data_IF_035094917383
#
_entry.id   IF_035094917383
#
_cell.length_a   1.000
_cell.length_b   1.000
_cell.length_c   1.000
_cell.angle_alpha   90.00
_cell.angle_beta   90.00
_cell.angle_gamma   90.00
#
_symmetry.space_group_name_H-M   'P 1'
#
loop_
_entity.id
_entity.type
_entity.pdbx_description
1 polymer ?
2 non-polymer ?
3 non-polymer ?
4 non-polymer ?
5 non-polymer ?
6 water ?
#
# COMPACT_ATOMS: atom_id res chain seq x y z
N UNK A 18 -32.07 2.85 19.10
CA UNK A 18 -31.57 3.46 17.87
C UNK A 18 -30.09 3.24 17.68
N UNK A 19 -29.56 3.55 16.49
CA UNK A 19 -28.12 3.31 16.24
C UNK A 19 -27.21 4.22 17.02
N UNK A 20 -25.96 3.79 17.24
CA UNK A 20 -24.88 4.68 17.68
C UNK A 20 -24.75 5.85 16.71
N UNK A 21 -24.56 7.06 17.24
CA UNK A 21 -24.38 8.25 16.40
C UNK A 21 -23.00 8.80 16.70
N UNK A 22 -22.33 9.33 15.67
CA UNK A 22 -21.04 9.99 15.81
C UNK A 22 -21.10 11.21 14.94
N UNK A 23 -20.91 12.41 15.54
CA UNK A 23 -21.00 13.65 14.79
C UNK A 23 -22.28 13.80 13.97
N UNK A 24 -23.40 13.40 14.55
CA UNK A 24 -24.70 13.55 13.91
C UNK A 24 -25.02 12.56 12.81
N UNK A 25 -24.15 11.52 12.65
CA UNK A 25 -24.32 10.56 11.56
C UNK A 25 -24.46 9.18 12.14
N UNK A 26 -25.23 8.32 11.42
CA UNK A 26 -25.44 6.95 11.83
C UNK A 26 -24.09 6.21 11.75
N UNK A 27 -23.75 5.55 12.81
CA UNK A 27 -22.56 4.69 12.78
C UNK A 27 -22.98 3.42 13.48
N UNK A 28 -23.67 2.58 12.71
CA UNK A 28 -24.49 1.52 13.31
C UNK A 28 -23.80 0.19 13.52
N UNK A 29 -22.97 0.12 14.52
CA UNK A 29 -22.08 -1.03 14.70
C UNK A 29 -22.64 -2.07 15.60
N UNK A 30 -23.67 -1.72 16.38
CA UNK A 30 -24.47 -2.68 17.12
C UNK A 30 -23.85 -2.85 18.47
N UNK A 31 -24.53 -3.62 19.33
CA UNK A 31 -24.12 -3.69 20.72
C UNK A 31 -22.80 -4.35 20.97
N UNK A 32 -22.23 -5.11 20.00
CA UNK A 32 -20.90 -5.68 20.23
C UNK A 32 -19.86 -4.58 20.39
N UNK A 33 -20.02 -3.45 19.71
CA UNK A 33 -19.02 -2.41 19.64
C UNK A 33 -19.58 -1.12 20.26
N UNK A 34 -18.91 -0.67 21.32
CA UNK A 34 -19.41 0.48 22.10
C UNK A 34 -18.33 1.57 22.25
N UNK A 35 -18.64 2.70 22.90
CA UNK A 35 -17.64 3.74 23.23
C UNK A 35 -16.87 4.17 21.98
N UNK A 36 -17.61 4.64 21.02
CA UNK A 36 -17.06 5.09 19.75
C UNK A 36 -16.27 6.39 19.87
N UNK A 37 -15.22 6.53 19.05
CA UNK A 37 -14.47 7.78 18.93
C UNK A 37 -14.16 7.99 17.48
N UNK A 38 -14.45 9.17 16.95
CA UNK A 38 -14.17 9.58 15.58
C UNK A 38 -12.64 9.50 15.33
N UNK A 39 -12.25 9.03 14.15
CA UNK A 39 -10.85 9.09 13.71
C UNK A 39 -10.73 10.02 12.51
N UNK A 40 -11.58 9.86 11.50
CA UNK A 40 -11.40 10.57 10.25
C UNK A 40 -12.35 10.15 9.15
N UNK A 41 -12.14 10.65 7.94
CA UNK A 41 -12.91 10.30 6.75
C UNK A 41 -12.09 9.37 5.86
N UNK A 42 -12.63 8.19 5.56
CA UNK A 42 -12.09 7.33 4.51
C UNK A 42 -12.72 7.61 3.16
N UNK A 43 -12.36 6.82 2.15
CA UNK A 43 -12.80 7.02 0.76
C UNK A 43 -14.32 7.01 0.61
N UNK A 44 -15.01 6.11 1.32
CA UNK A 44 -16.45 5.91 1.17
C UNK A 44 -17.21 6.11 2.48
N UNK A 45 -16.60 6.73 3.48
CA UNK A 45 -17.29 7.01 4.74
C UNK A 45 -16.45 7.29 5.94
N UNK A 46 -17.10 7.56 7.03
CA UNK A 46 -16.46 7.89 8.30
C UNK A 46 -15.69 6.68 8.88
N UNK A 47 -14.58 6.93 9.61
CA UNK A 47 -13.83 5.94 10.32
C UNK A 47 -13.80 6.26 11.80
N UNK A 48 -14.03 5.29 12.65
CA UNK A 48 -14.01 5.36 14.12
C UNK A 48 -13.23 4.25 14.78
N UNK A 49 -12.88 4.38 16.07
CA UNK A 49 -12.54 3.28 16.92
C UNK A 49 -13.71 2.95 17.84
N UNK A 50 -13.71 1.77 18.37
CA UNK A 50 -14.76 1.31 19.29
C UNK A 50 -14.22 0.22 20.16
N UNK A 51 -14.89 -0.04 21.30
CA UNK A 51 -14.56 -1.18 22.12
C UNK A 51 -15.30 -2.46 21.68
N UNK A 52 -14.59 -3.60 21.42
CA UNK A 52 -15.13 -4.89 21.03
C UNK A 52 -15.41 -5.62 22.35
N UNK A 53 -16.69 -5.76 22.68
CA UNK A 53 -17.09 -6.41 23.95
C UNK A 53 -16.90 -7.94 23.93
N UNK A 54 -16.65 -8.56 22.76
CA UNK A 54 -16.33 -9.99 22.71
C UNK A 54 -14.82 -10.23 22.95
N UNK A 55 -13.96 -9.56 22.15
CA UNK A 55 -12.50 -9.75 22.28
C UNK A 55 -11.83 -8.82 23.30
N UNK A 56 -12.58 -7.89 23.90
CA UNK A 56 -12.11 -7.05 25.00
C UNK A 56 -10.92 -6.14 24.67
N UNK A 57 -10.89 -5.66 23.42
CA UNK A 57 -9.90 -4.70 22.93
C UNK A 57 -10.62 -3.62 22.14
N UNK A 58 -10.01 -2.46 21.99
CA UNK A 58 -10.46 -1.49 21.02
C UNK A 58 -10.05 -1.90 19.62
N UNK A 59 -10.91 -1.58 18.66
CA UNK A 59 -10.81 -1.94 17.24
C UNK A 59 -11.07 -0.70 16.40
N UNK A 60 -10.66 -0.78 15.13
CA UNK A 60 -10.93 0.23 14.14
C UNK A 60 -12.15 -0.20 13.30
N UNK A 61 -13.01 0.74 12.95
CA UNK A 61 -14.18 0.46 12.14
C UNK A 61 -14.34 1.48 11.07
N UNK A 62 -14.40 1.05 9.81
CA UNK A 62 -14.64 1.90 8.66
C UNK A 62 -16.07 1.74 8.16
N UNK A 63 -16.81 2.83 8.06
CA UNK A 63 -18.11 2.80 7.41
C UNK A 63 -17.94 3.02 5.93
N UNK A 64 -18.48 2.14 5.10
CA UNK A 64 -18.38 2.13 3.68
C UNK A 64 -19.75 2.15 2.99
N UNK A 65 -20.01 3.13 2.14
CA UNK A 65 -21.31 3.27 1.49
C UNK A 65 -21.01 3.37 0.00
N UNK A 66 -20.79 2.23 -0.68
CA UNK A 66 -20.34 2.22 -2.06
C UNK A 66 -21.40 1.96 -3.12
N UNK A 67 -22.66 1.74 -2.76
CA UNK A 67 -23.58 1.04 -3.64
C UNK A 67 -24.15 1.90 -4.75
N UNK A 68 -23.99 3.22 -4.67
CA UNK A 68 -24.44 4.11 -5.75
C UNK A 68 -23.51 4.13 -6.97
N UNK A 69 -22.29 3.55 -6.89
CA UNK A 69 -21.32 3.61 -7.98
C UNK A 69 -20.58 2.33 -8.20
N UNK A 70 -20.50 1.85 -9.44
CA UNK A 70 -19.82 0.62 -9.84
C UNK A 70 -18.38 0.62 -9.35
N UNK A 71 -17.62 1.72 -9.55
CA UNK A 71 -16.19 1.75 -9.21
C UNK A 71 -15.98 1.57 -7.70
N UNK A 72 -16.80 2.23 -6.89
CA UNK A 72 -16.74 2.10 -5.44
C UNK A 72 -17.01 0.64 -5.04
N UNK A 73 -18.00 0.04 -5.68
CA UNK A 73 -18.32 -1.36 -5.42
C UNK A 73 -17.17 -2.25 -5.77
N UNK A 74 -16.48 -1.97 -6.90
CA UNK A 74 -15.38 -2.81 -7.34
C UNK A 74 -14.25 -2.69 -6.33
N UNK A 75 -13.89 -1.44 -5.88
CA UNK A 75 -12.73 -1.35 -4.98
C UNK A 75 -13.07 -2.01 -3.67
N UNK A 76 -14.33 -1.90 -3.20
CA UNK A 76 -14.72 -2.43 -1.89
C UNK A 76 -14.71 -3.93 -1.96
N UNK A 77 -15.28 -4.52 -3.00
CA UNK A 77 -15.35 -5.96 -3.13
C UNK A 77 -13.96 -6.53 -3.26
N UNK A 78 -13.07 -5.92 -4.08
CA UNK A 78 -11.71 -6.47 -4.21
C UNK A 78 -11.01 -6.48 -2.88
N UNK A 79 -11.09 -5.37 -2.12
CA UNK A 79 -10.39 -5.34 -0.80
C UNK A 79 -10.93 -6.38 0.13
N UNK A 80 -12.29 -6.50 0.19
CA UNK A 80 -12.87 -7.51 1.07
C UNK A 80 -12.42 -8.91 0.66
N UNK A 81 -12.51 -9.22 -0.66
CA UNK A 81 -12.09 -10.56 -1.10
C UNK A 81 -10.63 -10.84 -0.77
N UNK A 82 -9.76 -9.84 -1.03
CA UNK A 82 -8.34 -10.06 -0.76
C UNK A 82 -8.08 -10.27 0.73
N UNK A 83 -8.59 -9.36 1.56
CA UNK A 83 -8.27 -9.43 2.97
C UNK A 83 -8.87 -10.60 3.70
N UNK A 84 -10.04 -11.07 3.20
CA UNK A 84 -10.63 -12.29 3.81
C UNK A 84 -9.86 -13.55 3.38
N UNK A 85 -9.26 -13.54 2.21
CA UNK A 85 -8.45 -14.72 1.80
C UNK A 85 -7.08 -14.72 2.45
N UNK A 86 -6.44 -13.53 2.55
CA UNK A 86 -5.11 -13.45 3.10
C UNK A 86 -5.07 -13.74 4.56
N UNK A 87 -4.02 -14.39 5.01
CA UNK A 87 -3.75 -14.57 6.41
C UNK A 87 -2.28 -14.47 6.61
N UNK A 88 -1.81 -13.34 7.12
CA UNK A 88 -0.40 -13.12 7.32
C UNK A 88 -0.16 -12.14 8.41
N UNK A 89 0.85 -12.34 9.23
CA UNK A 89 1.15 -11.49 10.34
C UNK A 89 1.42 -10.05 10.00
N UNK A 90 1.92 -9.77 8.78
CA UNK A 90 2.23 -8.41 8.37
C UNK A 90 1.23 -7.81 7.46
N UNK A 91 0.00 -8.34 7.44
CA UNK A 91 -1.11 -7.81 6.66
C UNK A 91 -2.31 -7.67 7.53
N UNK A 92 -2.96 -6.53 7.51
CA UNK A 92 -4.16 -6.31 8.33
C UNK A 92 -5.24 -7.34 7.89
N UNK A 93 -5.97 -7.83 8.85
CA UNK A 93 -7.07 -8.74 8.57
C UNK A 93 -8.40 -8.00 8.58
N UNK A 94 -9.47 -8.69 8.30
CA UNK A 94 -10.81 -8.18 8.61
C UNK A 94 -11.34 -9.03 9.71
N UNK A 95 -11.65 -8.45 10.85
CA UNK A 95 -12.12 -9.22 12.02
C UNK A 95 -13.62 -9.47 11.96
N UNK A 96 -14.37 -8.53 11.41
CA UNK A 96 -15.82 -8.57 11.35
C UNK A 96 -16.28 -7.64 10.30
N UNK A 97 -17.46 -7.92 9.73
CA UNK A 97 -18.12 -7.04 8.79
C UNK A 97 -19.58 -6.94 9.23
N UNK A 98 -20.04 -5.71 9.41
CA UNK A 98 -21.39 -5.46 9.93
C UNK A 98 -22.17 -4.89 8.82
N UNK A 99 -23.38 -5.48 8.59
CA UNK A 99 -24.31 -4.96 7.59
C UNK A 99 -25.71 -5.51 7.90
N UNK A 100 -26.69 -4.97 7.22
CA UNK A 100 -28.09 -5.32 7.49
C UNK A 100 -28.31 -6.75 7.04
N UNK A 101 -29.37 -7.38 7.55
CA UNK A 101 -29.62 -8.79 7.19
C UNK A 101 -30.10 -9.05 5.80
N UNK A 102 -30.56 -8.06 5.11
CA UNK A 102 -31.13 -8.25 3.80
C UNK A 102 -30.49 -7.28 2.85
N UNK A 103 -30.45 -7.61 1.55
CA UNK A 103 -29.89 -6.73 0.55
C UNK A 103 -30.66 -5.45 0.48
N UNK A 104 -32.03 -5.53 0.59
CA UNK A 104 -32.90 -4.38 0.54
C UNK A 104 -32.57 -3.38 1.61
N UNK A 105 -32.27 -3.83 2.84
CA UNK A 105 -31.97 -2.97 3.94
C UNK A 105 -30.46 -2.57 3.97
N UNK A 106 -29.60 -3.20 3.21
CA UNK A 106 -28.16 -2.90 3.27
C UNK A 106 -27.83 -1.68 2.44
N UNK A 107 -27.43 -0.63 3.11
CA UNK A 107 -26.91 0.55 2.38
C UNK A 107 -25.42 0.84 2.72
N UNK A 108 -24.97 0.39 3.84
CA UNK A 108 -23.63 0.61 4.34
C UNK A 108 -23.07 -0.76 4.76
N UNK A 109 -21.76 -0.83 4.76
CA UNK A 109 -21.04 -1.94 5.36
C UNK A 109 -20.02 -1.36 6.33
N UNK A 110 -19.77 -2.00 7.43
CA UNK A 110 -18.74 -1.54 8.38
C UNK A 110 -17.71 -2.64 8.50
N UNK A 111 -16.46 -2.27 8.26
CA UNK A 111 -15.35 -3.23 8.31
C UNK A 111 -14.59 -3.02 9.60
N UNK A 112 -14.44 -4.06 10.39
CA UNK A 112 -13.80 -4.00 11.69
C UNK A 112 -12.45 -4.65 11.55
N UNK A 113 -11.43 -3.93 12.03
CA UNK A 113 -10.02 -4.37 11.95
C UNK A 113 -9.32 -4.07 13.24
N UNK A 114 -8.16 -4.69 13.44
CA UNK A 114 -7.32 -4.37 14.58
C UNK A 114 -6.98 -2.88 14.62
N UNK A 115 -6.97 -2.30 15.83
CA UNK A 115 -6.60 -0.91 16.04
C UNK A 115 -5.14 -0.92 16.49
N UNK A 116 -4.29 -0.27 15.72
CA UNK A 116 -2.87 -0.24 16.02
C UNK A 116 -2.56 1.01 16.78
N UNK A 117 -1.33 1.19 17.20
CA UNK A 117 -0.89 2.33 17.99
C UNK A 117 -0.70 3.54 17.12
N UNK A 118 -0.10 3.34 15.91
CA UNK A 118 0.24 4.46 15.05
C UNK A 118 0.42 3.96 13.63
N UNK A 119 0.75 4.82 12.73
CA UNK A 119 1.17 4.43 11.40
C UNK A 119 2.51 5.08 11.14
N UNK A 120 3.18 4.64 10.06
CA UNK A 120 4.51 5.10 9.80
C UNK A 120 4.50 6.57 9.35
N UNK A 121 3.44 7.05 8.78
CA UNK A 121 3.32 8.48 8.42
C UNK A 121 3.40 9.33 9.69
N UNK A 122 2.62 9.02 10.69
CA UNK A 122 2.63 9.78 11.96
C UNK A 122 3.94 9.63 12.67
N UNK A 123 4.52 8.43 12.64
CA UNK A 123 5.84 8.25 13.25
C UNK A 123 6.94 9.06 12.61
N UNK A 124 7.01 9.11 11.30
CA UNK A 124 8.04 9.86 10.62
C UNK A 124 7.90 11.35 10.79
N UNK A 125 6.71 11.85 11.11
CA UNK A 125 6.48 13.30 11.33
C UNK A 125 7.20 13.77 12.60
N UNK A 126 7.36 12.88 13.57
CA UNK A 126 7.76 13.21 14.92
C UNK A 126 9.00 12.49 15.46
N UNK A 127 9.40 11.35 14.88
CA UNK A 127 10.35 10.46 15.51
C UNK A 127 11.47 10.14 14.59
N UNK A 128 12.68 10.25 15.05
CA UNK A 128 13.85 9.73 14.39
C UNK A 128 13.85 8.21 14.55
N UNK A 129 14.08 7.47 13.46
CA UNK A 129 14.13 6.02 13.55
C UNK A 129 15.54 5.59 13.73
N UNK A 130 15.79 4.70 14.66
CA UNK A 130 17.12 4.08 14.72
C UNK A 130 17.39 3.20 13.49
N UNK A 131 18.65 2.92 13.13
CA UNK A 131 18.95 1.99 12.04
C UNK A 131 18.33 0.67 12.33
N UNK A 132 18.28 0.21 13.57
CA UNK A 132 17.69 -1.05 13.88
C UNK A 132 16.19 -1.05 13.61
N UNK A 133 15.51 0.08 13.87
CA UNK A 133 14.11 0.17 13.58
C UNK A 133 13.91 0.23 12.08
N UNK A 134 14.69 0.94 11.32
CA UNK A 134 14.55 0.98 9.83
C UNK A 134 14.68 -0.43 9.28
N UNK A 135 15.66 -1.18 9.76
CA UNK A 135 15.89 -2.50 9.33
C UNK A 135 14.71 -3.40 9.61
N UNK A 136 14.21 -3.38 10.82
CA UNK A 136 13.11 -4.19 11.20
C UNK A 136 11.83 -3.83 10.44
N UNK A 137 11.55 -2.52 10.30
CA UNK A 137 10.37 -2.12 9.54
C UNK A 137 10.47 -2.57 8.10
N UNK A 138 11.63 -2.41 7.46
CA UNK A 138 11.79 -2.80 6.09
C UNK A 138 11.64 -4.30 5.95
N UNK A 139 12.18 -5.08 6.85
CA UNK A 139 11.99 -6.53 6.82
C UNK A 139 10.55 -6.88 6.83
N UNK A 140 9.76 -6.29 7.75
CA UNK A 140 8.36 -6.66 7.85
C UNK A 140 7.57 -6.21 6.63
N UNK A 141 7.86 -5.03 6.09
CA UNK A 141 7.20 -4.64 4.86
C UNK A 141 7.42 -5.66 3.74
N UNK A 142 8.68 -6.05 3.57
CA UNK A 142 9.01 -6.97 2.52
C UNK A 142 8.47 -8.37 2.80
N UNK A 143 8.41 -8.77 4.05
CA UNK A 143 7.84 -10.07 4.40
C UNK A 143 6.35 -10.11 4.03
N UNK A 144 5.64 -9.06 4.38
CA UNK A 144 4.25 -8.95 3.95
C UNK A 144 4.10 -8.87 2.46
N UNK A 145 4.93 -8.10 1.81
CA UNK A 145 4.84 -7.97 0.37
C UNK A 145 5.16 -9.27 -0.35
N UNK A 146 6.06 -10.08 0.18
CA UNK A 146 6.33 -11.40 -0.39
C UNK A 146 5.06 -12.18 -0.47
N UNK A 147 4.27 -12.15 0.61
CA UNK A 147 3.04 -12.90 0.64
C UNK A 147 2.06 -12.35 -0.37
N UNK A 148 1.85 -11.01 -0.40
CA UNK A 148 0.94 -10.37 -1.34
C UNK A 148 1.30 -10.78 -2.77
N UNK A 149 2.59 -10.61 -3.14
CA UNK A 149 3.03 -10.90 -4.49
C UNK A 149 2.93 -12.36 -4.81
N UNK A 150 3.14 -13.23 -3.81
CA UNK A 150 2.95 -14.67 -4.03
C UNK A 150 1.53 -15.04 -4.34
N UNK A 151 0.58 -14.20 -3.95
CA UNK A 151 -0.81 -14.43 -4.30
C UNK A 151 -1.17 -13.80 -5.59
N UNK A 152 -0.21 -13.34 -6.36
CA UNK A 152 -0.45 -12.66 -7.64
C UNK A 152 -1.19 -11.37 -7.48
N UNK A 153 -1.07 -10.71 -6.35
CA UNK A 153 -1.73 -9.44 -6.08
C UNK A 153 -0.66 -8.35 -5.98
N UNK A 154 -1.03 -7.19 -6.44
CA UNK A 154 -0.26 -5.96 -6.30
C UNK A 154 -0.99 -5.04 -5.36
N UNK A 155 -0.28 -4.41 -4.43
CA UNK A 155 -0.92 -3.51 -3.49
C UNK A 155 -1.27 -2.20 -4.16
N UNK A 156 -0.30 -1.63 -4.78
CA UNK A 156 -0.42 -0.43 -5.65
C UNK A 156 -0.58 0.85 -4.93
N UNK A 157 -0.58 0.88 -3.60
CA UNK A 157 -0.62 2.16 -2.89
C UNK A 157 0.16 2.09 -1.61
N UNK A 158 1.35 1.48 -1.65
CA UNK A 158 2.18 1.44 -0.47
C UNK A 158 2.72 2.82 -0.19
N UNK A 159 2.61 3.24 1.07
CA UNK A 159 3.08 4.53 1.54
C UNK A 159 3.04 4.49 3.06
N UNK A 160 3.73 5.40 3.72
CA UNK A 160 3.77 5.35 5.18
C UNK A 160 2.43 5.27 5.90
N UNK A 161 1.37 5.97 5.45
CA UNK A 161 0.12 5.91 6.18
C UNK A 161 -0.59 4.59 6.04
N UNK A 162 -0.14 3.72 5.12
CA UNK A 162 -0.69 2.40 4.98
C UNK A 162 0.14 1.34 5.64
N UNK A 163 1.02 1.74 6.52
CA UNK A 163 1.86 0.84 7.33
C UNK A 163 1.59 1.10 8.78
N UNK A 164 1.00 0.14 9.43
CA UNK A 164 0.53 0.31 10.80
C UNK A 164 1.48 -0.36 11.75
N UNK A 165 1.63 0.21 12.95
CA UNK A 165 2.57 -0.28 13.98
C UNK A 165 1.86 -0.44 15.31
N UNK A 166 2.14 -1.50 15.99
CA UNK A 166 1.63 -1.63 17.35
C UNK A 166 2.68 -1.10 18.31
N UNK A 167 2.43 -1.25 19.63
CA UNK A 167 3.30 -0.58 20.62
C UNK A 167 4.68 -1.23 20.67
N UNK A 168 4.85 -2.44 20.14
CA UNK A 168 6.14 -3.07 20.05
C UNK A 168 6.71 -3.09 18.64
N UNK A 169 6.21 -2.20 17.77
CA UNK A 169 6.77 -2.00 16.42
C UNK A 169 6.56 -3.19 15.48
N UNK A 170 5.61 -4.05 15.76
CA UNK A 170 5.17 -5.00 14.76
C UNK A 170 4.33 -4.24 13.74
N UNK A 171 4.52 -4.57 12.49
CA UNK A 171 4.03 -3.83 11.35
C UNK A 171 3.00 -4.62 10.58
N UNK A 172 1.93 -3.93 10.14
CA UNK A 172 0.95 -4.53 9.22
C UNK A 172 0.67 -3.59 8.07
N UNK A 173 0.60 -4.14 6.88
CA UNK A 173 0.20 -3.40 5.70
C UNK A 173 -1.33 -3.38 5.61
N UNK A 174 -1.82 -2.19 5.29
CA UNK A 174 -3.23 -1.91 5.25
C UNK A 174 -3.62 -1.28 3.90
N UNK A 175 -4.92 -1.16 3.61
CA UNK A 175 -5.54 -0.42 2.51
C UNK A 175 -5.28 -1.05 1.18
N UNK A 176 -6.10 -2.04 0.85
CA UNK A 176 -6.04 -2.69 -0.44
C UNK A 176 -7.09 -2.14 -1.42
N UNK A 177 -7.41 -0.85 -1.25
CA UNK A 177 -8.44 -0.20 -2.08
C UNK A 177 -7.97 0.13 -3.46
N UNK A 178 -6.73 -0.04 -3.87
CA UNK A 178 -6.27 0.05 -5.25
C UNK A 178 -5.59 -1.22 -5.69
N UNK A 179 -5.69 -2.30 -4.95
CA UNK A 179 -5.00 -3.52 -5.28
C UNK A 179 -5.60 -4.14 -6.51
N UNK A 180 -4.78 -4.89 -7.23
CA UNK A 180 -5.22 -5.59 -8.44
C UNK A 180 -4.47 -6.88 -8.56
N UNK A 181 -5.03 -7.86 -9.29
CA UNK A 181 -4.29 -9.02 -9.71
C UNK A 181 -3.25 -8.60 -10.71
N UNK A 182 -2.01 -9.11 -10.60
CA UNK A 182 -0.96 -8.72 -11.49
C UNK A 182 -1.30 -9.09 -12.91
N UNK A 183 -0.90 -8.24 -13.86
CA UNK A 183 -1.20 -8.49 -15.26
C UNK A 183 -0.06 -7.95 -16.13
N UNK A 184 1.13 -8.52 -15.99
CA UNK A 184 2.29 -7.97 -16.69
C UNK A 184 2.16 -7.95 -18.19
N UNK A 185 1.40 -8.87 -18.79
CA UNK A 185 1.23 -8.86 -20.25
C UNK A 185 0.41 -7.70 -20.76
N UNK A 186 -0.34 -7.01 -19.92
CA UNK A 186 -1.20 -5.88 -20.28
C UNK A 186 -0.75 -4.59 -19.52
N UNK A 187 0.53 -4.43 -19.28
CA UNK A 187 1.05 -3.27 -18.52
C UNK A 187 1.29 -2.05 -19.39
N UNK A 188 1.43 -2.20 -20.69
CA UNK A 188 1.85 -1.08 -21.52
C UNK A 188 0.73 -0.11 -21.77
N UNK A 189 1.10 1.17 -21.76
CA UNK A 189 0.19 2.25 -22.09
C UNK A 189 1.05 3.40 -22.67
N UNK A 190 0.35 4.43 -23.08
CA UNK A 190 0.98 5.60 -23.67
C UNK A 190 1.51 6.56 -22.66
N UNK A 191 2.19 7.55 -23.15
CA UNK A 191 2.80 8.58 -22.33
C UNK A 191 1.73 9.45 -21.65
N UNK A 192 1.96 9.79 -20.41
CA UNK A 192 1.03 10.65 -19.66
C UNK A 192 -0.34 10.07 -19.40
N UNK A 193 -0.40 8.79 -19.17
CA UNK A 193 -1.65 8.13 -18.84
C UNK A 193 -1.96 8.46 -17.36
N UNK A 194 -3.18 8.85 -17.09
CA UNK A 194 -3.58 9.19 -15.73
C UNK A 194 -3.48 7.97 -14.82
N UNK A 195 -3.19 8.22 -13.57
CA UNK A 195 -2.96 7.15 -12.61
C UNK A 195 -3.58 7.43 -11.26
N UNK A 196 -4.02 6.41 -10.57
CA UNK A 196 -4.83 6.58 -9.34
C UNK A 196 -4.05 6.66 -8.05
N UNK A 197 -2.92 5.98 -7.97
CA UNK A 197 -2.23 5.85 -6.71
C UNK A 197 -1.44 7.04 -6.32
N UNK A 198 -1.07 7.16 -4.99
CA UNK A 198 -0.46 8.36 -4.44
C UNK A 198 0.77 8.83 -5.20
N UNK A 199 0.81 10.10 -5.58
CA UNK A 199 1.81 10.56 -6.48
C UNK A 199 3.24 10.32 -6.07
N UNK A 200 3.56 10.61 -4.81
CA UNK A 200 4.94 10.61 -4.38
C UNK A 200 5.59 9.21 -4.42
N UNK A 201 4.79 8.19 -4.49
CA UNK A 201 5.32 6.83 -4.42
C UNK A 201 5.22 6.14 -5.76
N UNK A 202 4.91 6.84 -6.85
CA UNK A 202 4.81 6.28 -8.19
C UNK A 202 6.10 6.06 -8.85
N UNK A 203 6.29 4.86 -9.39
CA UNK A 203 7.50 4.56 -10.13
C UNK A 203 7.60 5.39 -11.40
N UNK A 204 8.81 5.61 -11.91
CA UNK A 204 8.92 6.46 -13.10
C UNK A 204 8.15 5.97 -14.29
N UNK A 205 8.06 4.69 -14.47
CA UNK A 205 7.37 4.16 -15.64
C UNK A 205 5.91 4.49 -15.66
N UNK A 206 5.27 4.79 -14.50
CA UNK A 206 3.87 5.18 -14.56
C UNK A 206 3.63 6.39 -15.48
N UNK A 207 4.55 7.30 -15.45
CA UNK A 207 4.38 8.55 -16.22
C UNK A 207 4.81 8.35 -17.66
N UNK A 208 5.44 7.24 -17.97
CA UNK A 208 6.00 6.98 -19.28
C UNK A 208 5.21 5.96 -20.07
N UNK A 209 5.01 4.75 -19.56
CA UNK A 209 4.44 3.67 -20.35
C UNK A 209 3.86 2.53 -19.59
N UNK A 210 3.54 2.68 -18.33
CA UNK A 210 3.07 1.58 -17.49
C UNK A 210 1.76 1.90 -16.80
N UNK A 211 0.89 0.87 -16.72
CA UNK A 211 -0.38 0.92 -15.97
C UNK A 211 -0.24 0.47 -14.51
N UNK A 212 0.95 0.09 -14.07
CA UNK A 212 1.10 -0.35 -12.70
C UNK A 212 0.55 -1.73 -12.46
N UNK A 213 0.68 -2.61 -13.42
CA UNK A 213 0.17 -4.00 -13.35
C UNK A 213 1.26 -5.02 -13.19
N UNK A 214 2.44 -4.60 -12.75
CA UNK A 214 3.60 -5.46 -12.55
C UNK A 214 4.09 -5.32 -11.07
N UNK A 215 4.67 -6.36 -10.53
CA UNK A 215 5.13 -6.36 -9.18
C UNK A 215 6.19 -5.27 -8.89
N UNK A 216 6.96 -4.91 -9.91
CA UNK A 216 7.96 -3.86 -9.75
C UNK A 216 7.40 -2.54 -9.33
N UNK A 217 6.10 -2.32 -9.51
CA UNK A 217 5.49 -1.08 -9.07
C UNK A 217 5.55 -0.94 -7.54
N UNK A 218 5.36 -2.06 -6.85
CA UNK A 218 5.36 -2.03 -5.42
C UNK A 218 6.74 -1.91 -4.83
N UNK A 219 7.75 -2.51 -5.49
CA UNK A 219 9.10 -2.39 -5.01
C UNK A 219 9.56 -0.95 -5.07
N UNK A 220 9.20 -0.23 -6.15
CA UNK A 220 9.56 1.21 -6.15
C UNK A 220 8.99 1.93 -4.93
N UNK A 221 7.72 1.69 -4.67
CA UNK A 221 7.13 2.35 -3.50
C UNK A 221 7.84 1.99 -2.19
N UNK A 222 8.23 0.73 -2.02
CA UNK A 222 9.03 0.36 -0.85
C UNK A 222 10.35 1.08 -0.80
N UNK A 223 11.01 1.24 -1.93
CA UNK A 223 12.24 2.02 -1.96
C UNK A 223 12.00 3.47 -1.53
N UNK A 224 10.87 4.06 -1.94
CA UNK A 224 10.55 5.40 -1.50
C UNK A 224 10.32 5.44 -0.01
N UNK A 225 9.69 4.41 0.54
CA UNK A 225 9.47 4.37 1.97
C UNK A 225 10.77 4.20 2.73
N UNK A 226 11.68 3.38 2.24
CA UNK A 226 12.99 3.26 2.88
C UNK A 226 13.70 4.60 2.90
N UNK A 227 13.73 5.29 1.78
CA UNK A 227 14.35 6.62 1.74
C UNK A 227 13.71 7.55 2.75
N UNK A 228 12.42 7.52 2.88
CA UNK A 228 11.71 8.37 3.80
C UNK A 228 12.01 8.01 5.23
N UNK A 229 12.21 6.74 5.55
CA UNK A 229 12.65 6.31 6.89
C UNK A 229 14.07 6.80 7.16
N UNK A 230 14.93 6.93 6.19
CA UNK A 230 16.31 7.34 6.44
C UNK A 230 16.37 8.83 6.74
N UNK A 231 15.50 9.66 6.22
CA UNK A 231 15.61 11.10 6.40
C UNK A 231 14.40 11.78 7.01
N UNK A 232 13.30 11.08 7.23
CA UNK A 232 12.04 11.66 7.67
C UNK A 232 11.40 12.63 6.69
N UNK A 233 11.71 12.50 5.42
CA UNK A 233 11.10 13.38 4.42
C UNK A 233 10.89 12.57 3.19
N UNK A 234 9.79 12.77 2.47
CA UNK A 234 9.63 12.05 1.22
C UNK A 234 10.75 12.35 0.25
N UNK A 235 11.23 11.32 -0.41
CA UNK A 235 12.34 11.48 -1.33
C UNK A 235 11.95 12.18 -2.63
N UNK A 236 10.73 11.97 -3.14
CA UNK A 236 10.29 12.50 -4.42
C UNK A 236 8.91 13.15 -4.26
N UNK A 237 8.86 14.35 -3.60
CA UNK A 237 7.59 15.02 -3.35
C UNK A 237 7.08 15.84 -4.52
N UNK A 238 6.73 15.18 -5.63
CA UNK A 238 6.23 15.93 -6.79
C UNK A 238 4.93 16.63 -6.46
N UNK A 239 4.76 17.84 -7.09
CA UNK A 239 3.53 18.62 -6.85
C UNK A 239 2.39 18.35 -7.88
N UNK A 240 2.71 17.73 -8.97
CA UNK A 240 1.76 17.41 -10.03
C UNK A 240 2.37 16.28 -10.86
N UNK A 241 1.58 15.74 -11.77
CA UNK A 241 1.85 14.49 -12.43
C UNK A 241 3.26 14.39 -12.98
N UNK A 242 3.64 15.34 -13.86
CA UNK A 242 4.93 15.25 -14.51
C UNK A 242 6.09 15.70 -13.59
N UNK A 243 5.81 16.55 -12.62
CA UNK A 243 6.83 16.93 -11.62
C UNK A 243 7.37 15.73 -10.86
N UNK A 244 6.53 14.72 -10.71
CA UNK A 244 6.96 13.50 -10.02
C UNK A 244 8.17 12.86 -10.73
N UNK A 245 8.07 12.85 -12.08
CA UNK A 245 9.19 12.30 -12.89
C UNK A 245 10.45 13.16 -12.82
N UNK A 246 10.27 14.48 -12.82
CA UNK A 246 11.44 15.34 -12.72
C UNK A 246 12.12 15.18 -11.36
N UNK A 247 11.35 14.99 -10.24
CA UNK A 247 11.96 14.69 -8.92
C UNK A 247 12.81 13.42 -9.05
N UNK A 248 12.25 12.40 -9.66
CA UNK A 248 12.93 11.09 -9.73
C UNK A 248 14.21 11.23 -10.51
N UNK A 249 14.12 11.88 -11.72
CA UNK A 249 15.30 12.10 -12.53
C UNK A 249 16.31 13.06 -11.90
N UNK A 250 15.85 13.97 -11.05
CA UNK A 250 16.75 14.86 -10.33
C UNK A 250 17.65 14.15 -9.36
N UNK A 251 17.29 12.90 -8.93
CA UNK A 251 18.18 12.11 -8.09
C UNK A 251 18.87 10.97 -8.84
N UNK A 252 18.10 10.21 -9.62
CA UNK A 252 18.71 9.07 -10.34
C UNK A 252 19.60 9.53 -11.54
N UNK A 253 19.35 10.73 -12.00
CA UNK A 253 20.01 11.26 -13.18
C UNK A 253 19.37 10.76 -14.42
N UNK A 254 19.90 11.20 -15.55
CA UNK A 254 19.33 10.87 -16.85
C UNK A 254 19.41 9.40 -17.10
N UNK A 255 18.40 8.76 -17.69
CA UNK A 255 18.52 7.35 -18.01
C UNK A 255 19.56 7.03 -19.04
N UNK A 256 20.11 5.87 -18.95
CA UNK A 256 21.13 5.39 -19.89
C UNK A 256 20.49 5.08 -21.18
N UNK A 257 21.33 4.96 -22.24
CA UNK A 257 20.85 4.59 -23.52
C UNK A 257 20.12 3.24 -23.50
N UNK A 258 20.69 2.26 -22.80
CA UNK A 258 20.10 0.95 -22.71
C UNK A 258 18.69 1.07 -22.07
N UNK A 259 18.53 1.84 -21.01
CA UNK A 259 17.26 2.00 -20.37
C UNK A 259 16.27 2.75 -21.22
N UNK A 260 16.73 3.76 -21.95
CA UNK A 260 15.85 4.40 -22.91
C UNK A 260 15.42 3.52 -24.02
N UNK A 261 16.31 2.66 -24.48
CA UNK A 261 15.97 1.75 -25.57
C UNK A 261 14.88 0.79 -25.18
N UNK A 262 14.71 0.53 -23.88
CA UNK A 262 13.66 -0.32 -23.40
C UNK A 262 12.28 0.33 -23.48
N UNK A 263 12.18 1.64 -23.63
CA UNK A 263 10.91 2.36 -23.75
C UNK A 263 10.62 2.53 -25.25
N UNK A 264 9.76 1.72 -25.76
CA UNK A 264 9.52 1.72 -27.23
C UNK A 264 8.62 2.89 -27.60
N UNK A 265 7.69 3.28 -26.70
CA UNK A 265 6.79 4.35 -27.03
C UNK A 265 7.52 5.63 -27.37
N UNK A 266 7.30 6.17 -28.53
CA UNK A 266 8.07 7.26 -29.00
C UNK A 266 7.85 8.51 -28.24
N UNK A 267 6.59 8.81 -27.84
CA UNK A 267 6.35 10.03 -27.13
C UNK A 267 7.08 10.03 -25.78
N UNK A 268 7.03 8.89 -25.09
CA UNK A 268 7.72 8.81 -23.83
C UNK A 268 9.23 8.92 -23.98
N UNK A 269 9.80 8.17 -24.96
CA UNK A 269 11.23 8.21 -25.17
C UNK A 269 11.69 9.61 -25.57
N UNK A 270 10.97 10.25 -26.44
CA UNK A 270 11.38 11.56 -26.89
C UNK A 270 11.21 12.63 -25.82
N UNK A 271 10.27 12.46 -24.92
CA UNK A 271 10.24 13.33 -23.73
C UNK A 271 11.53 13.23 -22.95
N UNK A 272 11.96 12.02 -22.65
CA UNK A 272 13.20 11.84 -21.88
C UNK A 272 14.38 12.40 -22.67
N UNK A 273 14.42 12.19 -23.98
CA UNK A 273 15.54 12.73 -24.81
C UNK A 273 15.55 14.23 -24.86
N UNK A 274 14.42 14.88 -24.62
CA UNK A 274 14.33 16.34 -24.67
C UNK A 274 14.89 17.01 -23.45
N UNK A 275 15.12 16.30 -22.41
CA UNK A 275 15.55 16.92 -21.15
C UNK A 275 17.02 17.16 -21.13
N UNK A 276 17.50 18.23 -20.51
CA UNK A 276 18.94 18.38 -20.29
C UNK A 276 19.46 17.27 -19.46
N UNK A 277 20.75 17.03 -19.57
CA UNK A 277 21.44 16.07 -18.72
C UNK A 277 21.28 16.38 -17.26
N UNK A 278 21.02 15.32 -16.46
CA UNK A 278 20.91 15.41 -15.01
C UNK A 278 21.83 14.39 -14.46
N UNK A 279 22.68 14.81 -13.49
CA UNK A 279 23.60 13.89 -12.87
C UNK A 279 22.91 13.07 -11.78
N UNK A 280 23.39 11.90 -11.59
CA UNK A 280 22.98 11.10 -10.41
C UNK A 280 23.46 11.77 -9.13
N UNK A 281 22.60 11.81 -8.13
CA UNK A 281 22.99 12.26 -6.80
C UNK A 281 23.40 11.02 -6.01
N UNK A 282 24.64 10.93 -5.55
CA UNK A 282 25.08 9.76 -4.79
C UNK A 282 24.26 9.57 -3.54
N UNK A 283 23.86 8.29 -3.30
CA UNK A 283 23.00 8.04 -2.13
C UNK A 283 23.65 8.44 -0.84
N UNK A 284 24.97 8.24 -0.71
CA UNK A 284 25.66 8.59 0.53
C UNK A 284 25.74 10.10 0.77
N UNK A 285 25.58 10.92 -0.27
CA UNK A 285 25.42 12.37 -0.09
C UNK A 285 24.04 12.79 0.33
N UNK A 286 22.98 12.11 -0.19
CA UNK A 286 21.62 12.39 0.22
C UNK A 286 21.34 11.89 1.59
N UNK A 287 21.99 10.80 2.02
CA UNK A 287 21.74 10.14 3.27
C UNK A 287 23.05 9.88 3.94
N UNK A 288 23.64 10.96 4.46
CA UNK A 288 24.97 10.84 5.05
C UNK A 288 25.05 10.01 6.33
N UNK A 289 23.93 9.82 7.00
CA UNK A 289 23.90 9.05 8.24
C UNK A 289 23.49 7.60 8.06
N UNK A 290 23.22 7.17 6.82
CA UNK A 290 22.67 5.83 6.59
C UNK A 290 23.68 4.74 6.57
N UNK A 291 23.25 3.53 6.97
CA UNK A 291 24.05 2.33 6.78
C UNK A 291 24.37 2.08 5.31
N UNK A 292 25.58 1.70 5.00
CA UNK A 292 25.99 1.50 3.63
C UNK A 292 25.22 0.36 2.97
N UNK A 293 24.92 -0.70 3.74
CA UNK A 293 24.11 -1.79 3.16
C UNK A 293 22.66 -1.33 2.89
N UNK A 294 22.10 -0.47 3.71
CA UNK A 294 20.76 0.08 3.44
C UNK A 294 20.77 0.85 2.15
N UNK A 295 21.82 1.60 1.87
CA UNK A 295 21.87 2.36 0.63
C UNK A 295 22.10 1.50 -0.56
N UNK A 296 22.81 0.38 -0.42
CA UNK A 296 22.96 -0.53 -1.54
C UNK A 296 21.61 -1.15 -1.92
N UNK A 297 20.81 -1.53 -0.91
CA UNK A 297 19.49 -2.07 -1.18
C UNK A 297 18.60 -0.98 -1.72
N UNK A 298 18.64 0.25 -1.21
CA UNK A 298 17.85 1.36 -1.74
C UNK A 298 18.11 1.59 -3.19
N UNK A 299 19.37 1.53 -3.60
CA UNK A 299 19.75 1.71 -4.98
C UNK A 299 19.07 0.67 -5.85
N UNK A 300 19.03 -0.57 -5.39
CA UNK A 300 18.40 -1.64 -6.15
C UNK A 300 16.93 -1.59 -6.24
N UNK A 301 16.26 -1.01 -5.25
CA UNK A 301 14.81 -0.84 -5.28
C UNK A 301 14.46 0.37 -6.14
N UNK A 302 15.23 1.43 -6.09
CA UNK A 302 14.99 2.66 -6.87
C UNK A 302 15.78 2.64 -8.17
N UNK A 303 15.67 1.61 -8.86
CA UNK A 303 16.26 1.43 -10.17
C UNK A 303 15.24 1.90 -11.21
N UNK A 304 15.71 2.73 -12.19
CA UNK A 304 14.80 3.32 -13.17
C UNK A 304 14.11 2.26 -14.03
N UNK A 305 14.90 1.29 -14.52
CA UNK A 305 14.33 0.30 -15.42
C UNK A 305 13.60 -0.76 -14.58
N UNK A 306 12.30 -0.94 -14.76
CA UNK A 306 11.59 -1.89 -13.88
C UNK A 306 12.03 -3.31 -14.08
N UNK A 307 12.55 -3.69 -15.24
CA UNK A 307 13.01 -5.06 -15.41
C UNK A 307 14.30 -5.35 -14.64
N UNK A 308 15.08 -4.33 -14.33
CA UNK A 308 16.30 -4.46 -13.59
C UNK A 308 16.11 -4.28 -12.06
N UNK A 309 14.98 -3.81 -11.67
CA UNK A 309 14.64 -3.55 -10.29
C UNK A 309 14.57 -4.85 -9.48
N UNK A 310 15.07 -4.79 -8.27
CA UNK A 310 15.11 -6.00 -7.44
C UNK A 310 13.66 -6.50 -7.14
N UNK A 311 13.47 -7.81 -7.04
CA UNK A 311 12.18 -8.35 -6.69
C UNK A 311 12.17 -8.59 -5.18
N UNK A 312 10.98 -8.84 -4.67
CA UNK A 312 10.80 -8.86 -3.21
C UNK A 312 11.67 -9.91 -2.52
N UNK A 313 11.81 -11.12 -3.12
CA UNK A 313 12.59 -12.16 -2.46
C UNK A 313 14.07 -11.91 -2.45
N UNK A 314 14.56 -11.24 -3.53
CA UNK A 314 15.95 -10.81 -3.56
C UNK A 314 16.28 -9.78 -2.55
N UNK A 315 15.26 -8.85 -2.35
CA UNK A 315 15.44 -7.84 -1.36
C UNK A 315 15.53 -8.44 0.04
N UNK A 316 14.66 -9.43 0.32
CA UNK A 316 14.74 -10.12 1.60
C UNK A 316 16.11 -10.75 1.85
N UNK A 317 16.73 -11.23 0.77
CA UNK A 317 18.02 -11.91 0.85
C UNK A 317 19.21 -10.97 0.84
N UNK A 318 18.96 -9.65 0.83
CA UNK A 318 20.05 -8.69 0.73
C UNK A 318 20.78 -8.62 2.06
N UNK A 319 22.10 -8.42 2.05
CA UNK A 319 22.84 -8.31 3.31
C UNK A 319 22.31 -7.38 4.38
N UNK A 320 21.65 -6.27 3.97
CA UNK A 320 21.07 -5.38 4.97
C UNK A 320 20.12 -6.08 5.95
N UNK A 321 19.43 -7.11 5.43
CA UNK A 321 18.41 -7.81 6.19
C UNK A 321 18.83 -9.16 6.78
N UNK A 322 20.15 -9.40 6.77
CA UNK A 322 20.69 -10.70 7.19
C UNK A 322 20.33 -11.11 8.58
N UNK A 323 20.13 -10.19 9.50
CA UNK A 323 19.73 -10.53 10.86
C UNK A 323 18.35 -11.15 10.93
N UNK A 324 17.48 -10.91 9.92
CA UNK A 324 16.12 -11.36 9.90
C UNK A 324 15.81 -12.39 8.88
N UNK A 325 16.51 -12.43 7.79
CA UNK A 325 16.14 -13.26 6.64
C UNK A 325 16.03 -14.76 6.99
N UNK A 326 14.91 -15.33 6.73
CA UNK A 326 14.69 -16.74 6.93
C UNK A 326 13.55 -17.14 6.06
N UNK A 327 13.84 -17.65 4.87
CA UNK A 327 12.76 -17.92 3.91
C UNK A 327 11.72 -18.88 4.41
N UNK A 328 12.08 -19.80 5.32
CA UNK A 328 11.12 -20.73 5.90
C UNK A 328 10.12 -20.04 6.82
N UNK A 329 10.43 -18.85 7.26
CA UNK A 329 9.54 -18.10 8.12
C UNK A 329 9.01 -16.88 7.39
N UNK A 330 9.00 -16.91 6.04
CA UNK A 330 8.51 -15.82 5.19
C UNK A 330 7.46 -16.52 4.30
N UNK A 331 6.27 -16.76 4.80
CA UNK A 331 5.30 -17.57 4.09
C UNK A 331 4.74 -16.99 2.87
N UNK A 332 4.30 -17.88 2.01
CA UNK A 332 3.61 -17.55 0.79
C UNK A 332 2.16 -18.00 0.84
N UNK A 333 1.36 -17.50 -0.09
CA UNK A 333 -0.06 -17.73 -0.10
C UNK A 333 -0.35 -19.12 -0.62
N UNK A 334 -1.31 -19.77 0.04
CA UNK A 334 -1.77 -21.10 -0.41
C UNK A 334 -2.51 -21.06 -1.72
N UNK A 335 -3.27 -19.95 -1.92
CA UNK A 335 -4.30 -19.86 -2.96
C UNK A 335 -4.18 -18.47 -3.62
N UNK A 336 -3.23 -18.36 -4.53
CA UNK A 336 -3.13 -17.13 -5.32
C UNK A 336 -4.41 -16.79 -6.10
N UNK A 337 -4.66 -15.51 -6.34
CA UNK A 337 -5.75 -15.07 -7.23
C UNK A 337 -5.42 -15.13 -8.69
N UNK A 338 -6.46 -15.35 -9.54
CA UNK A 338 -6.34 -15.33 -11.01
C UNK A 338 -7.39 -14.42 -11.68
N UNK A 346 -19.02 -5.86 -14.42
CA UNK A 346 -20.28 -6.14 -13.75
C UNK A 346 -20.99 -4.86 -13.28
N UNK A 347 -22.32 -4.74 -13.45
CA UNK A 347 -23.02 -3.55 -12.97
C UNK A 347 -23.09 -3.53 -11.44
N UNK A 348 -23.28 -2.34 -10.89
CA UNK A 348 -23.28 -2.15 -9.44
C UNK A 348 -24.34 -2.96 -8.71
N UNK A 349 -25.50 -3.26 -9.36
CA UNK A 349 -26.52 -4.09 -8.68
C UNK A 349 -25.98 -5.47 -8.44
N UNK A 350 -25.22 -6.00 -9.39
CA UNK A 350 -24.60 -7.30 -9.31
C UNK A 350 -23.48 -7.26 -8.28
N UNK A 351 -22.71 -6.14 -8.26
CA UNK A 351 -21.63 -6.05 -7.27
C UNK A 351 -22.19 -5.98 -5.86
N UNK A 352 -23.33 -5.33 -5.64
CA UNK A 352 -23.97 -5.29 -4.32
C UNK A 352 -24.30 -6.68 -3.87
N UNK A 353 -24.86 -7.51 -4.77
CA UNK A 353 -25.09 -8.92 -4.47
C UNK A 353 -23.82 -9.69 -4.07
N UNK A 354 -22.72 -9.48 -4.82
CA UNK A 354 -21.48 -10.16 -4.48
C UNK A 354 -20.92 -9.67 -3.15
N UNK A 355 -21.05 -8.39 -2.84
CA UNK A 355 -20.63 -7.89 -1.49
C UNK A 355 -21.48 -8.48 -0.42
N UNK A 356 -22.78 -8.53 -0.63
CA UNK A 356 -23.68 -9.18 0.34
C UNK A 356 -23.26 -10.63 0.59
N UNK A 357 -22.95 -11.37 -0.50
CA UNK A 357 -22.52 -12.76 -0.35
C UNK A 357 -21.17 -12.85 0.32
N UNK A 358 -20.22 -11.98 -0.06
CA UNK A 358 -18.85 -12.07 0.45
C UNK A 358 -18.82 -11.79 1.99
N UNK A 359 -19.82 -11.03 2.48
CA UNK A 359 -19.89 -10.61 3.87
C UNK A 359 -20.82 -11.49 4.70
N UNK A 360 -21.44 -12.52 4.10
CA UNK A 360 -22.43 -13.35 4.76
C UNK A 360 -21.89 -14.14 5.95
N UNK A 361 -20.61 -14.52 5.93
CA UNK A 361 -20.02 -15.35 6.97
C UNK A 361 -20.02 -14.68 8.33
N UNK A 362 -20.16 -13.33 8.39
CA UNK A 362 -20.13 -12.61 9.63
C UNK A 362 -21.52 -12.39 10.26
N UNK A 363 -22.57 -12.87 9.59
CA UNK A 363 -23.90 -12.81 10.16
C UNK A 363 -24.07 -13.93 11.21
N UNK A 364 -24.89 -13.69 12.24
CA UNK A 364 -25.05 -14.69 13.32
C UNK A 364 -25.62 -16.05 12.91
X LIG B 1 -2.05 13.50 -10.44
X LIG B 1 -0.65 13.74 -10.35
X LIG B 1 -2.52 14.35 -11.61
X LIG B 1 -2.61 14.00 -9.18
X LIG B 1 -2.54 12.15 -10.60
X LIG C 1 12.23 -2.14 -31.36
X LIG C 1 11.72 -3.30 -32.04
X LIG C 1 12.06 -0.90 -32.25
X LIG C 1 12.55 0.24 -31.58
X LIG D 1 11.28 14.45 12.75
X LIG D 1 11.37 15.40 13.79
X LIG D 1 12.68 14.28 12.15
X LIG D 1 13.47 13.56 13.06
X LIG E 1 -0.69 15.57 -16.79
X LIG E 1 -1.33 14.29 -16.77
X LIG E 1 0.25 15.70 -18.02
X LIG E 1 1.49 16.37 -17.67
X LIG F 1 -25.90 -2.77 10.19
X LIG F 1 -25.62 -2.14 11.53
X LIG F 1 -27.58 -2.37 9.80
X LIG F 1 -25.11 -1.72 8.99
X LIG G 1 -6.77 0.87 -12.04
X LIG G 1 -5.52 1.66 -11.91
X LIG G 1 -6.66 0.06 -13.31
X LIG G 1 -7.07 0.02 -10.82
X LIG G 1 -7.88 1.79 -12.12
X LIG H 1 -7.39 -0.02 10.39
X LIG H 1 -6.49 0.71 11.33
X LIG H 1 -5.20 2.09 12.49
X LIG H 1 -5.99 1.97 11.30
X LIG H 1 -6.18 3.07 10.30
X LIG H 1 -6.89 4.31 10.92
X LIG H 1 -8.31 3.92 10.88
X LIG H 1 -8.47 3.27 9.52
X LIG H 1 -6.86 2.18 8.05
X LIG H 1 -5.41 1.85 7.83
X LIG H 1 -4.29 3.38 14.38
X LIG H 1 -3.05 5.16 12.78
X LIG H 1 -3.77 4.14 12.20
X LIG H 1 -5.16 1.26 6.48
X LIG H 1 -7.72 1.99 7.21
X LIG H 1 -7.13 2.73 9.24
X LIG H 1 -6.03 0.11 12.44
X LIG H 1 -5.24 0.94 13.15
X LIG H 1 -4.41 3.21 13.02
X LIG H 1 -2.94 5.31 14.09
X LIG H 1 -3.55 4.42 14.87
X LIG H 1 -7.09 0.15 9.47
X LIG H 1 -8.30 0.29 10.50
X LIG H 1 -7.34 -0.98 10.57
X LIG H 1 -5.32 3.34 9.91
X LIG H 1 -6.72 5.11 10.39
X LIG H 1 -6.57 4.46 11.84
X LIG H 1 -8.88 4.70 10.97
X LIG H 1 -8.52 3.29 11.59
X LIG H 1 -9.14 2.55 9.54
X LIG H 1 -8.74 3.93 8.84
X LIG H 1 -4.87 2.66 7.91
X LIG H 1 -5.13 1.23 8.50
X LIG H 1 -4.72 2.76 14.98
X LIG H 1 -2.61 5.79 12.20
X LIG H 1 -3.82 4.06 11.25
X LIG H 1 -5.86 1.52 5.85
X LIG H 1 -4.29 1.53 6.17
X LIG H 1 -6.19 -0.72 12.70
X LIG H 1 -3.47 4.52 15.82
#
# INVERSE_FOLDING_TARGET
MAHHHHHHMAAAAAAGAGPEMVRGQVFDVGPRYTNLSYIGEGAYGMVCSAYDNVNKVRVAIKKISPFEHQTYCQRTLREIKILLRFRHENIIGINDIIRAPTIEQMKDVYIVQDLMETDLYKLLKTQHLSNDHICYFLYQILRGLKYIHSANVLHRDLKPSNLLLNTTCDLKICDFGLARVADPDHDHTGFLTEYVATRWYRAPEIMLNSKGYTKSIDIWSVGCILAEMLSNRPIFPGKHYLDQLNHILGILGSPSQEDLNCIINLKARNYLLSLPHKNKVPWNRLFPNADSKALDLLDKMLTFNPHKRIEVEQALAHPYLEQYYDPSDEPIAEAPFKFDMELDDLPKEKLKELIFEETARFQPGYRS
SO4 S O1 O2 O3 O4
EDO C1 O1 C2 O2
EDO C1 O1 C2 O2
EDO C1 O1 C2 O2
DMS S O C1 C2
SO4 S O1 O2 O3 O4
N8L C1 C2 C6 C7 C8 C10 C11 C12 C14 C16 C19 C22 C23 C17 O15 N13 N3 N5 C18 N21 C20 H25 H26 H24 H9 H28 H27 H30 H29 H32 H31 H33 H40 H36 H38 H39 H35 H34 H4 H37
#
